data_IF_565375237724
#
_entry.id   IF_565375237724
#
_cell.length_a   1.000
_cell.length_b   1.000
_cell.length_c   1.000
_cell.angle_alpha   90.00
_cell.angle_beta   90.00
_cell.angle_gamma   90.00
#
_symmetry.space_group_name_H-M   'P 1'
#
loop_
_entity.id
_entity.type
_entity.pdbx_description
1 polymer ?
#
# COMPACT_ATOMS: atom_id res chain seq x y z
N UNK A 1 -20.14 7.81 -1.59
CA UNK A 1 -18.70 6.98 -2.37
C UNK A 1 -19.16 7.04 -3.92
N UNK A 2 -18.51 7.39 -4.95
CA UNK A 2 -18.83 7.08 -6.42
C UNK A 2 -17.27 6.54 -6.91
N UNK A 3 -17.38 5.79 -7.60
CA UNK A 3 -16.47 4.54 -8.48
C UNK A 3 -16.87 5.03 -10.23
N UNK A 4 -15.49 5.65 -11.07
CA UNK A 4 -15.88 5.53 -12.63
C UNK A 4 -17.38 6.67 -12.44
N UNK A 5 -17.10 7.74 -11.53
CA UNK A 5 -18.75 8.92 -11.47
C UNK A 5 -19.91 8.07 -11.27
N UNK A 6 -19.94 6.94 -10.47
CA UNK A 6 -20.84 5.57 -10.53
C UNK A 6 -21.03 5.42 -8.96
N UNK A 7 -22.44 5.44 -8.57
CA UNK A 7 -22.37 4.24 -7.49
C UNK A 7 -22.40 3.34 -7.29
N UNK A 8 -21.49 2.38 -7.08
CA UNK A 8 -20.98 1.11 -6.87
C UNK A 8 -22.42 0.15 -6.31
N UNK A 9 -23.02 0.60 -5.55
CA UNK A 9 -24.01 -0.31 -4.85
C UNK A 9 -25.63 0.10 -5.95
N UNK A 10 -25.38 0.66 -6.58
CA UNK A 10 -27.14 0.75 -7.96
C UNK A 10 -26.77 0.35 -9.13
N UNK A 11 -25.26 -0.26 -9.29
CA UNK A 11 -24.31 -0.75 -11.07
C UNK A 11 -23.54 -1.69 -10.85
N UNK A 12 -23.98 -2.58 -11.07
CA UNK A 12 -23.11 -4.10 -11.67
C UNK A 12 -22.14 -3.90 -12.68
N UNK A 13 -22.47 -3.17 -13.48
CA UNK A 13 -21.77 -2.49 -14.25
C UNK A 13 -20.12 -2.23 -14.19
N UNK A 14 -20.37 -1.46 -12.59
CA UNK A 14 -19.38 -0.88 -12.35
C UNK A 14 -18.30 -2.05 -11.13
N UNK A 15 -18.69 -3.14 -11.28
CA UNK A 15 -18.10 -4.25 -10.56
C UNK A 15 -17.44 -5.01 -11.46
N UNK A 16 -17.67 -5.24 -13.05
CA UNK A 16 -17.11 -5.79 -13.57
C UNK A 16 -15.95 -4.87 -14.30
N UNK A 17 -15.77 -3.63 -14.18
CA UNK A 17 -14.67 -3.03 -14.05
C UNK A 17 -13.84 -3.22 -13.10
N UNK A 18 -13.90 -3.65 -12.44
CA UNK A 18 -13.44 -3.15 -10.63
C UNK A 18 -12.88 -5.09 -10.31
N UNK A 19 -11.55 -4.99 -9.98
CA UNK A 19 -11.10 -6.48 -9.75
C UNK A 19 -10.67 -6.36 -8.21
N UNK A 20 -10.79 -7.29 -7.69
CA UNK A 20 -10.87 -7.49 -5.93
C UNK A 20 -10.13 -8.97 -5.62
N UNK A 21 -9.02 -8.97 -4.68
CA UNK A 21 -7.99 -10.05 -3.69
C UNK A 21 -8.66 -9.73 -2.24
N UNK A 22 -8.78 -10.44 -1.83
CA UNK A 22 -8.99 -10.32 -0.35
C UNK A 22 -7.74 -10.89 0.19
N UNK A 23 -7.44 -10.47 1.51
CA UNK A 23 -5.82 -10.61 2.02
C UNK A 23 -6.40 -12.88 2.11
N UNK A 24 -7.33 -13.07 2.50
CA UNK A 24 -6.92 -14.96 3.08
C UNK A 24 -6.73 -15.48 1.32
N UNK A 25 -7.06 -14.48 0.17
CA UNK A 25 -7.24 -15.12 -1.09
C UNK A 25 -7.88 -16.13 -0.90
N UNK A 26 -9.22 -16.19 -1.00
CA UNK A 26 -10.13 -17.45 -1.28
C UNK A 26 -10.65 -17.76 -2.64
N UNK A 27 -9.57 -18.55 -2.61
CA UNK A 27 -9.60 -19.72 -3.86
C UNK A 27 -10.30 -20.58 -3.64
N UNK A 28 -10.83 -21.49 -4.66
CA UNK A 28 -11.31 -22.46 -4.41
C UNK A 28 -10.44 -23.87 -4.58
N UNK A 29 -10.16 -24.56 -3.06
CA UNK A 29 -8.91 -25.31 -3.28
C UNK A 29 -8.81 -26.83 -3.43
N UNK A 30 -10.16 -27.03 -3.80
CA UNK A 30 -9.72 -28.75 -4.74
C UNK A 30 -9.81 -28.36 -6.16
N UNK A 31 -9.93 -26.99 -6.81
CA UNK A 31 -9.91 -26.62 -7.90
C UNK A 31 -8.64 -26.21 -8.27
N UNK A 32 -7.96 -27.17 -9.86
CA UNK A 32 -7.14 -26.79 -10.57
C UNK A 32 -6.77 -25.19 -10.80
N UNK A 33 -5.79 -24.13 -10.78
CA UNK A 33 -5.72 -23.15 -11.71
C UNK A 33 -6.17 -22.91 -13.31
N UNK A 34 -6.26 -23.84 -13.78
CA UNK A 34 -7.21 -24.49 -15.19
C UNK A 34 -8.53 -24.29 -14.99
N UNK A 35 -8.95 -24.86 -13.92
CA UNK A 35 -10.36 -24.39 -14.02
C UNK A 35 -10.85 -23.33 -13.21
N UNK A 36 -10.23 -23.18 -12.34
CA UNK A 36 -10.61 -21.39 -11.95
C UNK A 36 -10.19 -20.53 -12.85
N UNK A 37 -9.55 -20.49 -13.76
CA UNK A 37 -9.85 -19.75 -15.11
C UNK A 37 -11.00 -20.32 -16.43
N UNK A 38 -11.15 -21.56 -16.35
CA UNK A 38 -12.12 -21.83 -16.85
C UNK A 38 -13.88 -21.56 -16.38
N UNK A 39 -13.66 -22.01 -14.82
CA UNK A 39 -15.12 -20.78 -13.95
C UNK A 39 -14.74 -19.43 -14.06
N UNK A 40 -13.60 -18.44 -14.09
CA UNK A 40 -14.11 -17.58 -14.11
C UNK A 40 -14.68 -16.70 -16.19
N UNK A 41 -14.57 -17.82 -16.87
CA UNK A 41 -14.82 -17.10 -17.89
C UNK A 41 -16.40 -17.09 -18.01
N UNK A 42 -17.27 -18.20 -16.99
CA UNK A 42 -18.42 -18.62 -16.98
C UNK A 42 -19.12 -17.68 -16.20
N UNK A 43 -18.25 -17.20 -14.97
CA UNK A 43 -19.10 -15.96 -13.76
C UNK A 43 -18.80 -14.83 -14.47
N UNK A 44 -17.84 -14.24 -15.28
CA UNK A 44 -17.76 -13.05 -15.58
C UNK A 44 -18.27 -12.72 -16.91
N UNK A 45 -18.33 -11.15 -17.27
CA UNK A 45 -18.81 -11.40 -18.60
C UNK A 45 -17.76 -9.88 -19.25
N UNK A 46 -16.71 -10.06 -18.79
CA UNK A 46 -15.57 -9.65 -19.43
C UNK A 46 -14.27 -10.54 -18.71
N UNK A 47 -13.67 -11.24 -19.83
CA UNK A 47 -12.70 -12.19 -19.19
C UNK A 47 -11.64 -12.51 -20.22
N UNK A 48 -10.33 -12.80 -20.08
CA UNK A 48 -9.28 -12.43 -20.97
C UNK A 48 -8.43 -13.82 -20.34
N UNK A 49 -9.23 -15.14 -20.48
CA UNK A 49 -8.63 -16.38 -20.33
C UNK A 49 -7.08 -16.28 -21.11
N UNK A 50 -6.89 -16.06 -21.86
CA UNK A 50 -5.25 -16.27 -22.36
C UNK A 50 -4.40 -15.44 -21.71
N UNK A 51 -4.66 -14.51 -21.38
CA UNK A 51 -3.89 -13.64 -19.93
C UNK A 51 -3.62 -14.26 -18.94
N UNK A 52 -4.86 -15.16 -18.22
CA UNK A 52 -4.04 -15.70 -17.20
C UNK A 52 -3.49 -16.65 -17.36
N UNK A 53 -3.68 -17.98 -18.76
CA UNK A 53 -3.05 -18.42 -18.90
C UNK A 53 -1.39 -18.83 -18.77
N UNK A 54 -1.29 -17.59 -19.80
CA UNK A 54 -0.18 -17.35 -20.13
C UNK A 54 0.42 -16.78 -18.79
N UNK A 55 0.03 -15.84 -17.95
CA UNK A 55 0.53 -15.75 -16.40
C UNK A 55 0.92 -16.83 -15.86
N UNK A 56 0.21 -17.41 -15.87
CA UNK A 56 0.28 -18.76 -14.93
C UNK A 56 1.86 -19.80 -15.40
N UNK A 57 1.85 -19.69 -16.94
CA UNK A 57 2.98 -20.20 -17.57
C UNK A 57 4.18 -19.71 -17.15
N UNK A 58 4.47 -18.28 -17.54
CA UNK A 58 5.10 -17.93 -17.13
C UNK A 58 5.78 -17.90 -16.05
N UNK A 59 4.97 -17.94 -14.91
CA UNK A 59 5.81 -18.31 -13.22
C UNK A 59 5.48 -19.65 -13.10
N UNK A 60 4.97 -20.47 -14.27
CA UNK A 60 5.94 -21.94 -13.79
C UNK A 60 4.57 -22.64 -12.94
N UNK A 61 3.65 -21.88 -12.96
CA UNK A 61 2.62 -22.46 -11.64
C UNK A 61 1.94 -23.69 -12.83
N UNK A 62 1.47 -25.11 -12.42
CA UNK A 62 1.24 -25.78 -13.27
C UNK A 62 -0.36 -26.21 -12.94
N UNK A 63 -0.80 -25.80 -14.36
CA UNK A 63 -2.30 -25.77 -14.46
C UNK A 63 -3.06 -26.85 -13.76
N UNK A 64 -3.19 -28.29 -13.98
CA UNK A 64 -3.31 -29.46 -13.65
C UNK A 64 -3.47 -29.66 -11.90
N UNK A 65 -3.07 -28.50 -11.05
CA UNK A 65 -2.15 -29.22 -9.65
C UNK A 65 -3.93 -28.06 -9.12
N UNK A 66 -4.13 -28.83 -7.93
CA UNK A 66 -5.31 -28.11 -7.26
C UNK A 66 -4.63 -26.85 -6.24
N UNK A 67 -5.26 -25.85 -6.23
CA UNK A 67 -4.69 -24.83 -5.70
C UNK A 67 -4.23 -25.06 -4.25
N UNK A 68 -5.31 -25.88 -3.59
CA UNK A 68 -4.93 -25.85 -2.25
C UNK A 68 -3.64 -26.72 -1.94
N UNK A 69 -3.06 -27.16 -3.30
CA UNK A 69 -1.66 -27.81 -2.75
C UNK A 69 -0.77 -27.16 -3.44
N UNK A 70 -0.80 -26.07 -3.90
CA UNK A 70 -0.15 -24.89 -4.20
C UNK A 70 0.77 -23.85 -2.98
N UNK A 71 1.99 -23.66 -3.16
CA UNK A 71 2.63 -22.70 -2.06
C UNK A 71 1.60 -21.28 -2.13
N UNK A 72 1.64 -20.72 -0.87
CA UNK A 72 1.18 -19.30 -0.16
C UNK A 72 1.63 -18.39 -2.00
N UNK A 73 2.83 -17.92 -2.14
CA UNK A 73 2.86 -17.16 -3.21
C UNK A 73 2.48 -17.74 -4.12
N UNK A 74 2.47 -19.08 -4.49
CA UNK A 74 1.34 -19.65 -5.74
C UNK A 74 0.14 -19.04 -5.95
N UNK A 75 -0.27 -19.48 -4.88
CA UNK A 75 -1.63 -19.38 -4.62
C UNK A 75 -2.21 -17.76 -4.85
N UNK A 76 -1.38 -16.39 -4.49
CA UNK A 76 -1.57 -15.25 -4.50
C UNK A 76 -1.44 -15.13 -6.04
N UNK A 77 -0.27 -15.39 -6.69
CA UNK A 77 -0.36 -15.44 -8.17
C UNK A 77 -1.23 -15.83 -8.83
N UNK A 78 -1.96 -16.99 -8.50
CA UNK A 78 -3.07 -17.77 -8.87
C UNK A 78 -4.76 -16.04 -8.89
N UNK A 79 -4.68 -15.90 -7.83
CA UNK A 79 -5.59 -14.57 -7.71
C UNK A 79 -5.02 -13.24 -7.97
N UNK A 80 -4.04 -13.10 -8.26
CA UNK A 80 -3.58 -12.10 -9.24
C UNK A 80 -4.13 -12.18 -10.64
N UNK A 81 -3.55 -13.38 -11.32
CA UNK A 81 -3.66 -13.70 -12.59
C UNK A 81 -5.17 -13.64 -12.82
N UNK A 82 -6.07 -14.45 -12.06
CA UNK A 82 -7.57 -14.09 -11.99
C UNK A 82 -8.16 -12.67 -11.65
N UNK A 83 -7.70 -11.89 -11.27
CA UNK A 83 -8.31 -10.51 -10.79
C UNK A 83 -8.39 -9.98 -12.25
N UNK A 84 -7.07 -10.23 -12.59
CA UNK A 84 -6.03 -9.21 -13.61
C UNK A 84 -6.78 -9.63 -15.22
N UNK A 85 -7.19 -11.37 -15.09
CA UNK A 85 -7.91 -11.67 -16.59
C UNK A 85 -9.36 -10.78 -16.72
N UNK A 86 -9.58 -10.16 -15.53
CA UNK A 86 -11.15 -9.80 -16.12
C UNK A 86 -11.03 -7.84 -16.67
N UNK A 87 -9.46 -7.74 -16.85
CA UNK A 87 -9.57 -6.27 -17.41
C UNK A 87 -10.04 -5.34 -16.74
N UNK A 88 -9.77 -5.40 -15.37
CA UNK A 88 -10.09 -4.38 -14.34
C UNK A 88 -9.41 -2.99 -14.80
N UNK A 89 -10.42 -1.83 -14.99
CA UNK A 89 -9.80 -0.82 -14.56
C UNK A 89 -9.37 -0.15 -13.21
N UNK A 90 -10.04 -0.77 -12.28
CA UNK A 90 -9.56 -0.37 -10.82
C UNK A 90 -9.33 -1.73 -10.05
N UNK A 91 -8.41 -2.10 -9.49
CA UNK A 91 -7.73 -3.59 -8.90
C UNK A 91 -7.10 -2.96 -7.36
N UNK A 92 -8.44 -3.50 -6.98
CA UNK A 92 -8.25 -3.45 -5.24
C UNK A 92 -7.41 -4.68 -4.70
N UNK A 93 -6.38 -4.12 -3.96
CA UNK A 93 -5.46 -5.41 -3.00
C UNK A 93 -5.68 -5.66 -1.89
N UNK A 94 -6.16 -6.13 -0.45
CA UNK A 94 -6.21 -6.30 0.27
C UNK A 94 -5.37 -6.75 0.91
N UNK A 95 -4.19 -6.57 1.72
CA UNK A 95 -2.96 -7.33 2.20
C UNK A 95 -2.58 -8.22 1.43
N UNK A 96 -2.25 -8.25 -0.03
CA UNK A 96 -1.96 -9.49 -0.92
C UNK A 96 -0.94 -10.29 -0.53
N UNK A 97 0.22 -9.75 0.21
CA UNK A 97 1.47 -9.93 0.27
C UNK A 97 2.13 -10.36 1.72
N UNK A 98 0.85 -10.51 2.76
CA UNK A 98 1.27 -10.33 3.95
C UNK A 98 1.67 -11.19 4.84
N UNK A 99 1.07 -12.51 4.57
CA UNK A 99 1.56 -14.33 4.51
C UNK A 99 2.70 -14.40 3.67
N UNK A 100 3.25 -13.39 2.43
CA UNK A 100 4.05 -14.49 1.63
C UNK A 100 5.70 -13.67 2.23
N UNK A 101 6.72 -14.90 1.85
CA UNK A 101 7.85 -14.72 2.09
C UNK A 101 8.69 -13.83 1.19
N UNK A 102 9.72 -13.05 1.90
CA UNK A 102 10.37 -11.75 0.90
C UNK A 102 10.26 -12.22 -0.45
N UNK A 103 10.80 -13.38 -1.09
CA UNK A 103 11.14 -13.70 -2.34
C UNK A 103 9.80 -13.77 -2.99
N UNK A 104 8.50 -14.33 -2.39
CA UNK A 104 7.34 -14.42 -3.34
C UNK A 104 6.58 -13.34 -2.95
N UNK A 105 6.72 -12.22 -2.14
CA UNK A 105 6.47 -10.78 -2.02
C UNK A 105 6.70 -10.30 -2.91
N UNK A 106 8.25 -10.25 -3.39
CA UNK A 106 9.18 -9.57 -4.56
C UNK A 106 8.90 -9.59 -6.09
N UNK A 107 8.62 -11.18 -6.12
CA UNK A 107 8.05 -11.71 -7.52
C UNK A 107 6.64 -11.06 -7.64
N UNK A 108 5.73 -11.28 -6.59
CA UNK A 108 3.65 -10.92 -6.69
C UNK A 108 3.82 -9.20 -6.75
N UNK A 109 4.63 -8.55 -6.54
CA UNK A 109 4.84 -6.95 -6.61
C UNK A 109 5.65 -6.90 -8.03
N UNK A 110 6.27 -7.20 -8.32
CA UNK A 110 6.83 -7.52 -10.22
C UNK A 110 5.90 -7.25 -10.83
N UNK A 111 5.45 -8.50 -10.72
CA UNK A 111 4.16 -8.64 -11.62
C UNK A 111 3.12 -8.10 -11.60
N UNK A 112 3.03 -7.55 -10.44
CA UNK A 112 1.62 -6.27 -10.56
C UNK A 112 1.99 -5.24 -11.33
N UNK A 113 3.20 -4.98 -11.00
CA UNK A 113 3.67 -3.54 -11.44
C UNK A 113 3.78 -3.90 -13.19
N UNK A 114 4.13 -5.14 -13.68
CA UNK A 114 4.24 -5.29 -14.94
C UNK A 114 2.91 -4.93 -15.70
N UNK A 115 1.77 -5.57 -14.91
CA UNK A 115 0.01 -5.95 -15.34
C UNK A 115 -0.09 -3.95 -15.17
N UNK A 116 0.61 -3.06 -14.02
CA UNK A 116 -0.33 -2.01 -14.32
C UNK A 116 0.60 -1.25 -15.56
N UNK A 117 1.31 -1.27 -15.90
CA UNK A 117 2.51 -1.11 -17.07
C UNK A 117 1.51 -1.23 -18.61
N UNK A 118 1.29 -2.65 -18.59
CA UNK A 118 0.95 -3.10 -19.61
C UNK A 118 -0.88 -2.39 -20.26
N UNK A 119 -1.66 -2.16 -19.23
CA UNK A 119 -2.67 -2.24 -19.31
C UNK A 119 -3.85 -1.37 -18.51
N UNK A 120 -2.99 -0.01 -18.20
CA UNK A 120 -3.49 1.68 -17.75
C UNK A 120 -4.54 1.15 -16.72
N UNK A 121 -4.46 -0.29 -15.69
CA UNK A 121 -5.06 -0.60 -14.51
C UNK A 121 -4.86 0.58 -13.56
N UNK A 122 -5.44 1.23 -12.86
CA UNK A 122 -5.44 2.09 -11.82
C UNK A 122 -5.62 0.88 -10.61
N UNK A 123 -4.12 0.62 -9.64
CA UNK A 123 -4.57 -0.37 -8.42
C UNK A 123 -4.10 0.72 -7.09
N UNK A 124 -4.87 0.01 -6.12
CA UNK A 124 -5.36 0.60 -5.20
C UNK A 124 -4.82 -0.44 -3.85
N UNK A 125 -3.35 -0.87 -3.41
CA UNK A 125 -2.75 -1.67 -2.59
C UNK A 125 -3.08 -1.46 -0.90
N UNK A 126 -3.57 -2.03 0.01
CA UNK A 126 -3.44 -1.76 1.25
C UNK A 126 -2.18 -2.64 1.69
N UNK A 127 -1.08 -1.88 2.46
CA UNK A 127 -0.32 -2.76 2.93
C UNK A 127 0.10 -2.36 4.56
N UNK A 128 0.84 -2.72 5.65
CA UNK A 128 1.40 -2.49 6.83
C UNK A 128 3.41 -2.55 6.54
N UNK A 129 3.46 -3.22 5.25
CA UNK A 129 4.83 -3.67 5.22
C UNK A 129 5.07 -2.51 4.44
N UNK A 130 6.36 -1.16 5.16
CA UNK A 130 6.58 0.29 4.62
C UNK A 130 7.57 -0.54 3.39
N UNK A 131 8.69 -1.18 3.85
CA UNK A 131 9.58 -1.29 2.68
C UNK A 131 9.42 -1.88 1.30
N UNK A 132 8.12 -2.65 1.41
CA UNK A 132 7.46 -2.56 0.08
C UNK A 132 7.02 -1.18 -1.01
N UNK A 133 6.66 -0.54 0.01
CA UNK A 133 5.48 0.65 -0.98
C UNK A 133 6.29 1.55 -1.55
N UNK A 134 7.76 1.70 -1.36
CA UNK A 134 8.68 2.68 -1.59
C UNK A 134 8.93 2.09 -3.29
N UNK A 135 8.81 0.81 -3.51
CA UNK A 135 9.11 0.64 -4.78
C UNK A 135 7.96 0.85 -5.62
N UNK A 136 6.76 0.59 -5.37
CA UNK A 136 5.33 0.02 -6.07
C UNK A 136 4.61 1.35 -6.35
N UNK A 137 4.55 2.27 -5.24
CA UNK A 137 3.71 3.16 -4.86
C UNK A 137 4.05 4.43 -5.56
N UNK A 138 3.10 5.00 -6.58
CA UNK A 138 3.15 6.60 -6.97
C UNK A 138 2.62 7.40 -6.66
N UNK A 139 1.45 6.84 -5.55
CA UNK A 139 0.73 7.92 -4.55
C UNK A 139 0.58 7.11 -3.33
N UNK A 140 0.79 7.84 -1.89
CA UNK A 140 0.75 7.50 -0.52
C UNK A 140 -0.43 7.74 0.71
N UNK A 141 -0.97 7.33 0.84
CA UNK A 141 -2.38 7.44 1.97
C UNK A 141 -2.22 6.84 3.27
N UNK A 142 -1.67 7.61 4.16
CA UNK A 142 -1.47 7.20 5.74
C UNK A 142 -2.48 7.08 6.65
N UNK A 143 -3.59 6.10 6.99
CA UNK A 143 -4.52 6.14 7.32
C UNK A 143 -3.88 6.20 8.90
N UNK A 144 -4.71 6.46 10.02
CA UNK A 144 -4.56 6.27 11.83
C UNK A 144 -6.20 6.89 12.20
N UNK A 145 -6.54 5.77 13.35
CA UNK A 145 -7.57 6.23 13.35
C UNK A 145 -8.72 6.10 12.67
N UNK A 146 -9.25 5.74 11.59
CA UNK A 146 -9.65 5.91 10.61
C UNK A 146 -9.91 7.25 9.76
N UNK A 147 -8.81 8.20 10.21
CA UNK A 147 -8.21 9.51 9.49
C UNK A 147 -6.97 9.64 8.78
N UNK A 148 -7.18 10.16 7.62
CA UNK A 148 -5.84 10.57 6.75
C UNK A 148 -4.92 11.95 7.50
N UNK A 149 -4.13 10.74 8.03
CA UNK A 149 -2.71 11.66 8.57
C UNK A 149 -1.51 12.47 8.11
N UNK A 150 -1.84 11.76 6.41
CA UNK A 150 -0.68 12.20 5.13
C UNK A 150 -1.41 11.67 4.02
N UNK A 151 -1.58 12.13 3.05
CA UNK A 151 -1.40 11.60 1.65
C UNK A 151 -0.65 12.61 0.60
N UNK A 152 -0.49 12.24 -0.47
CA UNK A 152 0.60 12.63 -1.55
C UNK A 152 1.28 11.93 -2.70
N UNK A 153 1.91 12.32 -3.67
CA UNK A 153 2.46 11.50 -4.18
C UNK A 153 3.81 10.76 -3.46
N UNK A 154 4.72 9.50 -3.69
CA UNK A 154 5.79 9.57 -3.07
C UNK A 154 7.06 10.84 -2.96
N UNK A 155 7.27 11.26 -4.83
CA UNK A 155 8.35 11.94 -4.58
C UNK A 155 8.19 13.92 -3.63
N UNK A 156 6.61 14.09 -3.55
CA UNK A 156 6.11 15.15 -2.86
C UNK A 156 6.03 14.83 -1.54
N UNK A 157 6.12 13.76 -1.13
CA UNK A 157 6.23 13.36 0.53
C UNK A 157 7.99 13.25 0.93
N UNK A 158 9.19 12.45 -0.03
CA UNK A 158 10.03 12.64 -0.21
C UNK A 158 11.07 13.76 -0.08
N UNK A 159 10.25 14.64 -1.07
CA UNK A 159 11.07 15.87 -0.69
C UNK A 159 10.67 17.20 0.20
N UNK A 160 9.67 17.33 0.76
CA UNK A 160 8.24 17.71 1.37
C UNK A 160 8.84 17.67 2.93
N UNK A 161 9.69 16.39 3.57
CA UNK A 161 10.31 15.90 4.59
C UNK A 161 11.94 15.81 4.50
N UNK A 162 12.27 16.91 5.73
CA UNK A 162 13.63 16.13 6.23
C UNK A 162 13.80 16.02 8.07
N UNK A 163 14.94 15.32 8.12
CA UNK A 163 15.43 15.08 9.41
C UNK A 163 16.70 16.16 9.90
N UNK A 164 16.27 16.57 11.11
CA UNK A 164 17.24 17.90 11.65
C UNK A 164 17.93 17.18 12.62
N UNK A 165 19.04 16.88 12.68
CA UNK A 165 19.87 16.61 13.67
C UNK A 165 20.65 18.10 14.36
N UNK A 166 20.49 18.80 15.62
CA UNK A 166 21.09 19.90 16.21
C UNK A 166 21.45 19.89 18.21
N UNK A 167 21.81 21.16 18.28
CA UNK A 167 21.79 21.10 20.12
C UNK A 167 20.35 20.96 20.55
N UNK A 168 20.49 21.36 21.73
CA UNK A 168 19.04 21.17 22.32
C UNK A 168 18.54 21.99 22.17
N UNK A 169 17.25 21.79 21.77
CA UNK A 169 16.17 22.71 21.37
C UNK A 169 15.30 22.50 21.86
N UNK A 170 14.44 23.21 22.63
CA UNK A 170 12.88 23.23 23.07
C UNK A 170 11.92 24.33 22.77
N UNK A 171 12.68 25.02 21.70
CA UNK A 171 11.90 26.40 21.10
C UNK A 171 11.09 26.11 19.94
N UNK A 172 10.93 27.99 19.26
CA UNK A 172 10.43 27.88 18.09
C UNK A 172 11.17 26.87 16.79
N UNK A 173 10.65 26.32 15.97
CA UNK A 173 11.36 25.87 14.60
C UNK A 173 12.09 26.62 13.98
N UNK A 174 13.18 25.96 13.55
CA UNK A 174 14.01 26.86 12.26
C UNK A 174 13.43 27.53 11.51
N UNK A 175 13.71 28.40 10.58
CA UNK A 175 13.52 28.97 9.57
C UNK A 175 12.96 27.83 8.70
N UNK A 176 12.03 28.25 7.84
CA UNK A 176 12.11 27.05 6.74
C UNK A 176 11.23 25.85 6.75
N UNK A 177 11.10 25.61 8.60
CA UNK A 177 10.28 24.72 8.93
C UNK A 177 9.18 24.79 8.77
N UNK A 178 7.68 24.21 8.38
CA UNK A 178 6.49 24.77 7.91
C UNK A 178 5.89 24.02 9.06
N UNK A 179 6.31 22.24 9.69
CA UNK A 179 5.37 21.62 10.74
C UNK A 179 6.83 20.92 11.28
N UNK A 180 6.42 20.57 13.00
CA UNK A 180 7.41 19.70 13.33
C UNK A 180 6.49 18.36 13.79
N UNK A 181 6.61 17.25 12.56
CA UNK A 181 5.81 16.04 12.80
C UNK A 181 6.22 15.10 13.74
N UNK A 182 7.20 15.59 14.36
CA UNK A 182 7.91 14.48 15.63
C UNK A 182 9.17 15.50 15.94
N UNK A 183 9.06 14.97 17.28
CA UNK A 183 10.66 15.65 18.22
C UNK A 183 11.15 14.39 18.88
N UNK A 184 12.24 14.22 19.06
CA UNK A 184 13.27 13.45 20.05
C UNK A 184 13.93 14.02 20.74
N UNK A 185 14.64 14.08 22.38
CA UNK A 185 15.15 15.01 22.49
C UNK A 185 16.06 14.05 23.81
N UNK A 186 17.29 14.77 23.66
CA UNK A 186 18.75 14.10 24.46
C UNK A 186 19.08 15.30 25.38
N UNK A 187 20.01 15.04 26.56
CA UNK A 187 20.14 16.28 27.17
C UNK A 187 21.44 17.41 25.98
N UNK A 188 21.53 16.74 24.86
CA UNK A 188 22.82 17.43 24.62
C UNK A 188 22.22 17.42 23.12
N UNK A 189 21.10 16.91 22.61
CA UNK A 189 20.37 16.66 21.02
C UNK A 189 19.32 17.03 21.08
N UNK A 190 18.88 17.86 19.76
CA UNK A 190 17.38 17.60 19.00
C UNK A 190 17.30 17.10 17.77
N UNK A 191 16.49 15.79 17.45
CA UNK A 191 15.92 15.02 15.94
C UNK A 191 14.85 15.67 16.05
N UNK A 192 14.88 16.17 14.81
CA UNK A 192 13.36 17.29 14.97
C UNK A 192 13.21 16.26 12.91
N UNK A 193 11.86 15.35 12.95
CA UNK A 193 11.45 15.03 11.78
C UNK A 193 10.28 16.12 11.42
N UNK A 194 10.46 17.12 10.25
CA UNK A 194 9.74 18.37 10.06
C UNK A 194 9.07 17.83 8.67
N UNK A 195 8.32 18.94 8.58
CA UNK A 195 7.87 19.66 7.11
C UNK A 195 8.56 20.79 6.78
N UNK A 196 9.12 21.08 5.12
CA UNK A 196 9.73 22.44 4.86
C UNK A 196 8.96 22.88 3.82
N UNK A 197 8.72 24.39 4.05
CA UNK A 197 8.31 25.25 3.07
C UNK A 197 9.23 26.33 2.47
N UNK A 198 11.10 25.83 2.79
CA UNK A 198 12.36 26.58 2.43
C UNK A 198 13.05 25.89 2.94
N UNK A 199 14.43 26.80 2.72
CA UNK A 199 15.73 26.28 2.81
C UNK A 199 15.73 26.30 4.58
N UNK A 200 16.78 25.50 5.13
CA UNK A 200 17.12 25.42 6.55
C UNK A 200 18.44 26.19 6.49
N UNK A 201 18.67 27.34 6.53
CA UNK A 201 20.18 27.67 6.44
C UNK A 201 20.86 28.19 7.69
N UNK A 202 20.26 27.98 8.82
CA UNK A 202 21.16 27.78 10.32
C UNK A 202 22.24 26.19 10.70
N UNK A 203 23.50 26.92 10.64
CA UNK A 203 24.05 25.94 10.33
C UNK A 203 24.62 24.83 11.57
N UNK A 204 23.34 25.69 12.58
CA UNK A 204 23.64 24.26 14.16
C UNK A 204 22.83 22.75 13.83
N UNK A 205 21.80 23.43 12.49
CA UNK A 205 21.04 22.30 12.39
C UNK A 205 21.87 21.20 10.77
N UNK A 206 22.39 19.90 11.44
CA UNK A 206 22.53 18.94 10.47
C UNK A 206 20.64 18.30 9.69
N UNK A 207 20.92 19.07 7.95
CA UNK A 207 19.43 18.53 7.66
C UNK A 207 20.06 17.24 6.84
N UNK A 208 19.21 16.31 7.21
CA UNK A 208 19.43 15.05 6.65
C UNK A 208 17.88 14.70 5.47
N UNK A 209 18.42 13.49 4.57
CA UNK A 209 16.95 13.22 3.76
C UNK A 209 16.81 12.36 4.58
N UNK A 210 15.20 11.49 4.65
CA UNK A 210 14.63 10.33 5.45
C UNK A 210 13.98 9.55 4.39
N UNK A 211 13.69 8.61 4.79
CA UNK A 211 13.20 7.17 4.32
C UNK A 211 11.35 7.45 4.28
N UNK A 212 10.71 6.74 2.82
CA UNK A 212 9.47 6.88 3.41
C UNK A 212 9.19 6.43 4.54
N UNK A 213 9.68 5.17 4.75
CA UNK A 213 9.57 4.47 6.09
C UNK A 213 9.26 5.19 7.40
N UNK A 214 10.15 5.21 7.78
CA UNK A 214 10.70 6.65 8.91
C UNK A 214 8.91 7.84 8.70
N UNK A 215 8.92 8.32 7.69
CA UNK A 215 8.14 9.63 7.14
C UNK A 215 6.91 8.64 7.55
N UNK A 216 6.55 7.62 7.35
CA UNK A 216 5.22 7.36 7.71
C UNK A 216 5.14 6.46 9.40
N UNK A 217 6.13 5.88 9.51
CA UNK A 217 6.43 5.62 11.29
C UNK A 217 6.06 6.35 12.27
N UNK A 218 6.18 8.17 11.41
CA UNK A 218 6.32 9.20 12.62
C UNK A 218 4.99 9.57 12.49
N UNK A 219 4.22 9.62 11.20
CA UNK A 219 2.51 10.12 11.33
C UNK A 219 1.34 8.56 11.93
N UNK A 220 2.02 7.92 12.14
CA UNK A 220 1.68 6.70 12.77
C UNK A 220 1.89 7.09 14.02
N UNK A 221 2.43 7.27 14.69
CA UNK A 221 2.66 7.52 16.15
C UNK A 221 2.40 8.76 17.10
N UNK A 222 2.08 9.97 16.27
CA UNK A 222 1.26 11.03 16.41
C UNK A 222 -0.30 10.78 16.82
N UNK A 223 -0.85 10.20 16.37
CA UNK A 223 -2.23 9.74 16.46
C UNK A 223 -2.39 8.85 18.09
N UNK A 224 -1.39 8.32 18.35
CA UNK A 224 -1.25 7.75 20.09
C UNK A 224 -1.20 8.85 20.56
N UNK A 225 -0.75 9.78 20.27
CA UNK A 225 -0.35 11.09 21.49
C UNK A 225 -1.41 12.22 21.33
N UNK A 226 -2.64 12.08 20.66
CA UNK A 226 -3.75 12.82 20.68
C UNK A 226 -4.83 11.87 21.57
N UNK A 227 -4.86 10.57 21.86
CA UNK A 227 -5.53 8.92 22.58
C UNK A 227 -4.59 8.83 23.93
N UNK A 228 -3.78 9.49 24.43
CA UNK A 228 -3.53 9.79 25.55
C UNK A 228 -4.78 9.77 26.66
N UNK A 229 -5.30 8.76 27.20
CA UNK A 229 -6.10 8.63 28.45
C UNK A 229 -6.41 9.30 29.06
N UNK A 230 -7.59 10.12 29.05
CA UNK A 230 -8.19 11.45 30.16
C UNK A 230 -9.98 11.46 30.19
N UNK A 231 -10.17 10.97 28.90
CA UNK A 231 -11.92 11.20 28.32
C UNK A 231 -12.80 10.30 28.69
N UNK A 232 -12.50 9.36 29.53
CA UNK A 232 -13.69 8.38 29.80
C UNK A 232 -13.95 8.78 30.95
N UNK A 233 -15.14 9.86 31.02
CA UNK A 233 -15.23 10.09 32.78
C UNK A 233 -16.61 8.77 32.50
N UNK A 234 -16.41 8.05 33.73
CA UNK A 234 -17.01 7.00 33.83
C UNK A 234 -17.02 7.04 35.54
N UNK A 235 -18.05 7.08 36.11
CA UNK A 235 -18.24 7.18 38.08
C UNK A 235 -18.27 6.07 37.93
N UNK A 236 -17.86 5.51 39.05
CA UNK A 236 -17.51 4.25 40.31
C UNK A 236 -19.33 4.43 40.56
#
# INVERSE_FOLDING_TARGET
MRVFGQSPYDNTKTLADSGFVAQDTPLYRDFSAAELVTAGSKLNQRWDAALARNRLAQLGIPPDRPVGKLSGGQRAQVALALALAKRPRLLLLDEPVASLDPLARREFLQSLMGSVADAGTTVLLSSHLLADLERVCDYLIVLNSAQVQLAGTVDELAAGHRQLVGPRHDGTPPAGVAAVVRASHTDRQSTLLVRTDGPIDDPSWAVREISLEDIILAYLATGDTMTSHTDWGVPA
#
